data_IF_699557568375
#
_entry.id   IF_699557568375
#
_cell.length_a   1.000
_cell.length_b   1.000
_cell.length_c   1.000
_cell.angle_alpha   90.00
_cell.angle_beta   90.00
_cell.angle_gamma   90.00
#
_symmetry.space_group_name_H-M   'P 1'
#
loop_
_entity.id
_entity.type
_entity.pdbx_description
1 polymer ?
#
# COMPACT_ATOMS: atom_id res chain seq x y z
N UNK A 1 7.03 4.79 22.28
CA UNK A 1 6.67 4.70 21.77
C UNK A 1 6.54 5.43 20.60
N UNK A 2 6.95 5.09 19.99
CA UNK A 2 6.85 5.68 18.77
C UNK A 2 6.46 4.78 17.59
N UNK A 3 5.18 4.91 17.35
CA UNK A 3 4.65 4.50 16.20
C UNK A 3 4.78 4.59 15.41
N UNK A 4 6.05 4.59 14.81
CA UNK A 4 6.18 5.77 13.24
C UNK A 4 5.75 4.98 12.34
N UNK A 5 5.63 5.77 11.17
CA UNK A 5 5.24 4.81 10.27
C UNK A 5 3.63 4.14 9.81
N UNK A 6 3.59 3.25 8.80
CA UNK A 6 2.29 2.87 8.71
C UNK A 6 2.40 1.48 8.29
N UNK A 7 1.20 0.63 8.89
CA UNK A 7 0.89 -0.73 8.78
C UNK A 7 0.53 -1.13 7.51
N UNK A 8 1.08 -2.19 6.66
CA UNK A 8 0.27 -2.71 5.52
C UNK A 8 -0.29 -4.04 5.49
N UNK A 9 -1.38 -4.09 4.91
CA UNK A 9 -1.78 -5.24 4.90
C UNK A 9 -2.35 -5.60 3.23
N UNK A 10 -1.53 -6.29 2.66
CA UNK A 10 -1.63 -7.30 1.45
C UNK A 10 -2.57 -8.23 1.31
N UNK A 11 -3.54 -8.42 0.77
CA UNK A 11 -4.25 -9.76 0.96
C UNK A 11 -4.58 -10.03 -0.87
N UNK A 12 -4.17 -11.38 -1.23
CA UNK A 12 -3.54 -11.97 -2.40
C UNK A 12 -3.92 -12.85 -2.39
N UNK A 13 -4.98 -13.57 -3.74
CA UNK A 13 -5.78 -14.57 -3.52
C UNK A 13 -4.70 -15.97 -3.39
N UNK A 14 -3.67 -15.95 -4.22
CA UNK A 14 -2.63 -16.63 -3.99
C UNK A 14 -1.40 -16.86 -2.77
N UNK A 15 -1.73 -15.49 -2.19
CA UNK A 15 -0.85 -16.44 -1.00
C UNK A 15 -1.42 -15.84 0.33
N UNK A 16 -2.59 -15.40 0.28
CA UNK A 16 -3.40 -14.66 1.48
C UNK A 16 -3.02 -13.28 2.13
N UNK A 17 -3.25 -13.56 3.44
CA UNK A 17 -2.81 -11.94 3.83
C UNK A 17 -1.18 -11.93 4.57
N UNK A 18 -0.45 -10.91 3.99
CA UNK A 18 1.02 -10.50 4.42
C UNK A 18 0.73 -9.33 5.10
N UNK A 19 1.49 -8.97 6.31
CA UNK A 19 1.47 -8.06 7.04
C UNK A 19 2.94 -7.05 6.82
N UNK A 20 3.11 -5.79 6.79
CA UNK A 20 4.17 -5.43 7.58
C UNK A 20 4.03 -4.15 8.20
N UNK A 21 5.37 -3.92 9.27
CA UNK A 21 4.68 -2.90 10.13
C UNK A 21 5.84 -1.75 10.23
N UNK A 22 5.89 -0.46 10.39
CA UNK A 22 6.56 0.56 10.56
C UNK A 22 6.95 1.14 8.56
N UNK A 23 6.25 0.57 8.21
CA UNK A 23 5.87 1.59 6.44
C UNK A 23 6.35 2.89 6.57
N UNK A 24 7.53 3.25 5.80
CA UNK A 24 7.53 4.77 5.61
C UNK A 24 6.44 5.33 4.90
N UNK A 25 6.37 4.61 3.72
CA UNK A 25 5.37 5.13 2.35
C UNK A 25 5.29 3.65 1.79
N UNK A 26 3.89 4.37 0.76
CA UNK A 26 3.48 3.54 0.11
C UNK A 26 3.17 4.81 -1.46
N UNK A 27 3.99 4.33 -2.21
CA UNK A 27 3.73 5.10 -3.39
C UNK A 27 2.69 4.25 -4.62
N UNK A 28 1.51 4.61 -4.97
CA UNK A 28 0.97 4.63 -5.91
C UNK A 28 1.02 5.21 -7.50
N UNK A 29 1.07 4.66 -8.75
CA UNK A 29 1.90 5.02 -9.46
C UNK A 29 0.25 4.99 -10.79
N UNK A 30 -0.38 5.36 -10.80
CA UNK A 30 -1.17 5.32 -12.29
C UNK A 30 -1.43 6.04 -13.62
N UNK A 31 -2.13 5.59 -14.50
CA UNK A 31 -1.93 6.61 -15.72
C UNK A 31 -2.69 8.10 -15.21
N UNK A 32 -4.05 7.38 -14.43
CA UNK A 32 -4.83 8.53 -14.04
C UNK A 32 -4.25 9.64 -12.48
N UNK A 33 -3.45 9.06 -12.07
CA UNK A 33 -2.58 9.66 -10.62
C UNK A 33 -1.89 9.04 -10.44
N UNK A 34 -0.66 10.04 -9.81
CA UNK A 34 0.26 9.70 -8.78
C UNK A 34 -0.09 9.93 -6.82
N UNK A 35 0.17 9.04 -6.40
CA UNK A 35 -0.11 9.48 -4.76
C UNK A 35 0.86 8.67 -3.58
N UNK A 36 1.06 9.30 -2.90
CA UNK A 36 2.15 9.19 -1.80
C UNK A 36 1.57 9.21 -0.41
N UNK A 37 1.63 7.94 0.37
CA UNK A 37 0.59 7.87 1.65
C UNK A 37 1.79 7.87 2.10
N UNK A 38 1.67 8.70 3.49
CA UNK A 38 2.80 8.66 4.86
C UNK A 38 1.91 8.45 5.54
N UNK A 39 2.48 8.64 6.85
CA UNK A 39 1.88 8.58 8.19
C UNK A 39 1.53 9.96 8.57
N UNK A 40 -0.02 9.34 9.57
CA UNK A 40 -1.14 10.60 9.53
C UNK A 40 -1.81 11.10 8.04
N UNK A 41 -1.79 10.58 6.85
CA UNK A 41 -2.41 10.95 5.72
C UNK A 41 -3.96 10.50 5.88
N UNK A 42 -4.29 11.41 5.37
CA UNK A 42 -5.81 11.42 4.96
C UNK A 42 -6.62 9.89 4.49
N UNK A 43 -7.92 9.66 5.31
CA UNK A 43 -8.42 8.58 4.85
C UNK A 43 -9.05 8.65 3.55
N UNK A 44 -8.70 7.57 2.92
CA UNK A 44 -8.54 7.51 1.22
C UNK A 44 -9.36 6.01 0.93
N UNK A 45 -9.70 5.70 -0.16
CA UNK A 45 -10.20 4.53 -0.63
C UNK A 45 -10.12 4.14 -2.28
N UNK A 46 -9.56 3.48 -2.92
CA UNK A 46 -9.39 4.01 -4.68
C UNK A 46 -9.07 2.39 -5.34
N UNK A 47 -8.76 2.56 -6.86
CA UNK A 47 -8.62 1.68 -7.27
C UNK A 47 -7.01 2.13 -7.91
N UNK A 48 -6.51 0.69 -8.28
CA UNK A 48 -4.99 1.16 -8.99
C UNK A 48 -5.08 -0.01 -10.07
N UNK A 49 -4.52 0.53 -11.04
CA UNK A 49 -4.48 -0.11 -12.29
C UNK A 49 -2.79 0.57 -12.36
N UNK A 50 -1.81 -0.05 -12.10
CA UNK A 50 -1.12 0.44 -12.62
C UNK A 50 0.26 -0.01 -11.28
N UNK A 51 0.89 0.83 -10.64
CA UNK A 51 2.29 0.09 -9.97
C UNK A 51 1.91 0.54 -8.50
N UNK A 52 2.70 -0.07 -7.67
CA UNK A 52 2.75 -0.06 -6.19
C UNK A 52 4.15 -0.33 -5.55
N UNK A 53 4.78 0.85 -4.90
CA UNK A 53 6.16 0.80 -3.97
C UNK A 53 5.73 0.65 -2.68
N UNK A 54 6.03 0.19 -1.60
CA UNK A 54 5.90 -0.19 -0.60
C UNK A 54 7.46 -0.38 -0.11
N UNK A 55 7.66 1.05 0.80
CA UNK A 55 9.33 1.40 0.86
C UNK A 55 9.33 1.65 2.63
N UNK A 56 10.39 1.16 3.12
CA UNK A 56 10.90 1.39 4.46
C UNK A 56 12.43 1.34 4.28
N UNK A 57 13.33 1.69 5.53
CA UNK A 57 14.73 1.03 5.27
C UNK A 57 14.77 -0.66 5.42
N UNK A 58 14.35 -1.21 5.56
CA UNK A 58 14.42 -2.62 5.76
C UNK A 58 13.77 -2.98 4.04
N UNK A 59 12.09 -2.60 3.81
CA UNK A 59 11.37 -3.29 3.23
C UNK A 59 11.48 -2.30 2.17
N UNK A 60 11.57 -3.55 0.78
CA UNK A 60 11.27 -2.92 -0.57
C UNK A 60 10.62 -3.72 -1.31
N UNK A 61 9.31 -3.15 -1.89
CA UNK A 61 8.90 -4.27 -2.15
C UNK A 61 7.76 -3.50 -3.06
N UNK A 62 7.48 -4.21 -4.49
CA UNK A 62 7.05 -3.28 -6.12
C UNK A 62 6.19 -4.29 -6.11
N UNK A 63 5.02 -3.87 -6.93
CA UNK A 63 4.02 -4.92 -7.50
C UNK A 63 3.96 -3.62 -8.65
N UNK A 64 3.82 -4.20 -10.22
CA UNK A 64 3.86 -3.94 -11.51
C UNK A 64 2.52 -4.16 -11.81
N UNK A 65 2.09 -3.49 -12.52
CA UNK A 65 1.23 -4.07 -13.80
C UNK A 65 0.08 -4.43 -12.70
N UNK A 66 -0.72 -3.94 -11.64
CA UNK A 66 -1.56 -4.82 -11.10
C UNK A 66 -2.66 -4.34 -10.68
N UNK A 67 -3.54 -4.65 -10.71
CA UNK A 67 -5.04 -4.15 -10.47
C UNK A 67 -5.64 -4.67 -9.20
N UNK A 68 -5.91 -3.55 -8.30
CA UNK A 68 -6.23 -3.94 -7.11
C UNK A 68 -7.27 -2.75 -6.20
N UNK A 69 -7.85 -3.06 -5.53
CA UNK A 69 -8.30 -1.80 -4.54
C UNK A 69 -7.39 -1.80 -3.40
N UNK A 70 -7.32 -0.55 -2.82
CA UNK A 70 -7.23 -0.57 -1.42
C UNK A 70 -7.50 1.10 -0.66
N UNK A 71 -7.65 0.83 0.69
CA UNK A 71 -8.10 1.47 1.55
C UNK A 71 -6.99 2.09 2.95
N UNK A 72 -6.69 3.04 2.95
CA UNK A 72 -5.73 3.55 4.25
C UNK A 72 -6.77 4.19 4.48
N UNK A 73 -6.72 4.40 6.01
CA UNK A 73 -7.02 4.46 7.35
C UNK A 73 -6.35 4.83 8.65
N UNK A 74 -6.21 5.84 9.39
CA UNK A 74 -5.82 5.43 10.98
C UNK A 74 -3.84 4.99 10.75
N UNK A 75 -3.26 5.25 9.80
CA UNK A 75 -1.78 4.51 9.10
C UNK A 75 -2.04 3.08 9.29
N UNK A 76 -3.59 2.97 8.59
CA UNK A 76 -3.49 1.57 8.21
C UNK A 76 -3.49 1.15 6.59
N UNK A 77 -2.64 1.22 5.55
CA UNK A 77 -2.76 0.39 4.34
C UNK A 77 -3.26 -0.57 4.24
N UNK A 78 -4.02 -0.84 3.63
CA UNK A 78 -4.86 -2.28 3.01
C UNK A 78 -4.61 -2.16 1.90
N UNK A 79 -3.99 -3.53 0.72
CA UNK A 79 -4.19 -3.43 -0.29
C UNK A 79 -4.89 -4.93 -0.66
N UNK A 80 -5.65 -5.07 -1.60
CA UNK A 80 -5.83 -6.14 -2.04
C UNK A 80 -6.37 -6.18 -3.38
N UNK A 81 -5.63 -7.05 -3.94
CA UNK A 81 -4.89 -7.48 -4.96
C UNK A 81 -5.96 -8.63 -6.21
N UNK A 82 -6.53 -8.05 -6.70
CA UNK A 82 -7.33 -8.46 -7.65
C UNK A 82 -7.10 -9.71 -9.02
N UNK A 83 -5.91 -8.88 -9.78
CA UNK A 83 -4.99 -9.43 -10.88
C UNK A 83 -4.11 -8.96 -10.76
N UNK A 84 -2.69 -9.67 -11.06
CA UNK A 84 -1.12 -9.30 -11.55
C UNK A 84 -1.30 -9.85 -13.03
#
# INVERSE_FOLDING_TARGET
MNNEGIKVRIFDLDKGLTEYEHIQYVRIVCPQYNLLIMQDYLPIIGEIDGNVDIRSDDIDISFKDIKAFYMSSKNVFNLMIKER
#
